data_IF_047082452189
#
_entry.id   IF_047082452189
#
_cell.length_a   1.000
_cell.length_b   1.000
_cell.length_c   1.000
_cell.angle_alpha   90.00
_cell.angle_beta   90.00
_cell.angle_gamma   90.00
#
_symmetry.space_group_name_H-M   'P 1'
#
loop_
_entity.id
_entity.type
_entity.pdbx_description
1 polymer ?
#
# COMPACT_ATOMS: atom_id res chain seq x y z
N UNK A 1 1.30 43.03 -14.29
CA UNK A 1 1.48 42.17 -13.21
C UNK A 1 0.42 41.48 -12.94
N UNK A 2 0.68 40.23 -13.83
CA UNK A 2 -0.30 39.26 -13.77
C UNK A 2 -0.93 38.77 -12.51
N UNK A 3 -1.59 38.75 -11.67
CA UNK A 3 -2.18 37.98 -10.35
C UNK A 3 -1.97 36.37 -11.00
N UNK A 4 -1.69 36.12 -10.40
CA UNK A 4 -1.56 34.48 -10.33
C UNK A 4 -3.08 33.98 -10.22
N UNK A 5 -3.91 33.40 -10.88
CA UNK A 5 -4.83 33.16 -11.02
C UNK A 5 -5.10 31.91 -9.77
N UNK A 6 -5.36 32.24 -8.43
CA UNK A 6 -5.81 30.61 -7.86
C UNK A 6 -6.14 29.13 -8.16
N UNK A 7 -6.89 29.45 -9.65
CA UNK A 7 -7.02 28.04 -10.61
C UNK A 7 -5.77 27.65 -11.06
N UNK A 8 -5.46 28.56 -11.64
CA UNK A 8 -3.72 28.05 -12.29
C UNK A 8 -2.38 27.51 -11.65
N UNK A 9 -3.07 28.10 -10.25
CA UNK A 9 -1.47 27.35 -9.28
C UNK A 9 -2.69 26.12 -8.30
N UNK A 10 -3.83 25.99 -8.01
CA UNK A 10 -4.61 24.46 -8.10
C UNK A 10 -4.13 23.68 -9.01
N UNK A 11 -4.47 24.17 -10.22
CA UNK A 11 -4.30 23.36 -11.69
C UNK A 11 -3.07 22.78 -11.33
N UNK A 12 -1.92 23.49 -11.51
CA UNK A 12 -0.41 23.11 -10.88
C UNK A 12 0.25 22.18 -10.02
N UNK A 13 -0.43 22.44 -9.06
CA UNK A 13 -0.17 21.31 -7.50
C UNK A 13 -0.97 20.05 -7.78
N UNK A 14 -2.27 20.13 -8.55
CA UNK A 14 -2.79 19.01 -8.52
C UNK A 14 -2.36 18.11 -9.79
N UNK A 15 -1.59 18.60 -10.84
CA UNK A 15 -1.01 17.96 -11.66
C UNK A 15 0.18 17.54 -11.38
N UNK A 16 0.73 18.42 -10.44
CA UNK A 16 2.48 17.75 -9.96
C UNK A 16 1.78 16.50 -8.94
N UNK A 17 0.77 16.76 -8.06
CA UNK A 17 0.41 15.38 -6.89
C UNK A 17 0.89 14.85 -8.15
N UNK A 18 -0.60 14.62 -8.65
CA UNK A 18 -1.02 13.26 -9.64
C UNK A 18 0.33 12.75 -10.55
N UNK A 19 1.33 13.52 -11.47
CA UNK A 19 2.51 13.35 -11.77
C UNK A 19 3.62 12.44 -10.77
N UNK A 20 3.39 12.45 -9.79
CA UNK A 20 4.35 12.32 -8.85
C UNK A 20 3.42 10.92 -8.19
N UNK A 21 2.24 10.87 -8.35
CA UNK A 21 1.78 9.75 -7.90
C UNK A 21 2.05 8.60 -9.34
N UNK A 22 1.60 8.91 -10.52
CA UNK A 22 2.01 7.71 -11.28
C UNK A 22 3.62 7.58 -11.05
N UNK A 23 4.81 8.81 -11.07
CA UNK A 23 5.70 8.06 -11.36
C UNK A 23 6.08 7.12 -9.76
N UNK A 24 5.59 7.48 -8.64
CA UNK A 24 5.23 6.72 -7.67
C UNK A 24 4.87 5.18 -7.44
N UNK A 25 3.72 5.49 -8.47
CA UNK A 25 3.15 3.72 -9.03
C UNK A 25 3.61 3.30 -9.63
N UNK A 26 4.23 3.45 -11.01
CA UNK A 26 4.72 2.75 -11.98
C UNK A 26 6.33 2.63 -11.28
N UNK A 27 6.80 2.80 -10.29
CA UNK A 27 8.23 2.57 -9.72
C UNK A 27 8.06 0.95 -8.74
N UNK A 28 6.72 1.51 -7.99
CA UNK A 28 6.10 0.16 -6.72
C UNK A 28 5.54 -0.54 -8.08
N UNK A 29 5.09 -0.63 -8.77
CA UNK A 29 4.60 -2.11 -9.72
C UNK A 29 6.24 -2.72 -10.26
N UNK A 30 7.19 -1.89 -10.60
CA UNK A 30 8.63 -2.84 -10.58
C UNK A 30 9.07 -3.17 -9.71
N UNK A 31 9.21 -2.61 -8.80
CA UNK A 31 9.61 -3.02 -7.53
C UNK A 31 8.83 -4.50 -6.81
N UNK A 32 7.59 -4.19 -6.80
CA UNK A 32 6.46 -5.13 -6.96
C UNK A 32 6.49 -6.55 -7.77
N UNK A 33 6.70 -6.18 -8.90
CA UNK A 33 7.06 -7.54 -9.99
C UNK A 33 8.56 -8.15 -9.72
N UNK A 34 9.18 -7.78 -9.17
CA UNK A 34 9.90 -8.10 -8.85
C UNK A 34 10.42 -8.65 -7.54
N UNK A 35 9.40 -8.37 -6.56
CA UNK A 35 9.82 -9.35 -5.34
C UNK A 35 8.68 -10.19 -5.22
N UNK A 36 7.69 -9.67 -5.53
CA UNK A 36 6.69 -11.12 -5.31
C UNK A 36 6.84 -12.36 -6.84
N UNK A 37 7.81 -11.77 -7.69
CA UNK A 37 8.07 -13.02 -8.45
C UNK A 37 6.71 -13.57 -9.96
N UNK A 38 6.00 -12.97 -9.53
CA UNK A 38 4.60 -13.57 -10.35
C UNK A 38 3.70 -12.40 -10.92
N UNK A 39 3.10 -12.24 -11.87
CA UNK A 39 2.04 -11.25 -12.67
C UNK A 39 1.50 -11.56 -11.94
N UNK A 40 0.56 -12.62 -11.48
CA UNK A 40 -0.79 -12.62 -10.59
C UNK A 40 -0.92 -12.29 -8.97
N UNK A 41 0.37 -12.41 -8.26
CA UNK A 41 0.32 -11.94 -7.11
C UNK A 41 0.88 -10.59 -7.47
N UNK A 42 1.16 -9.84 -7.76
CA UNK A 42 1.42 -8.28 -8.41
C UNK A 42 0.35 -7.83 -8.86
N UNK A 43 -0.67 -8.42 -9.72
CA UNK A 43 -1.82 -7.85 -10.50
C UNK A 43 -2.66 -7.75 -8.95
N UNK A 44 -3.04 -8.89 -7.90
CA UNK A 44 -4.02 -8.78 -6.57
C UNK A 44 -3.89 -7.30 -6.18
N UNK A 45 -2.50 -7.24 -5.70
CA UNK A 45 -1.98 -5.86 -4.57
C UNK A 45 -2.02 -4.85 -5.57
N UNK A 46 -1.84 -5.06 -6.88
CA UNK A 46 -1.86 -3.67 -7.58
C UNK A 46 -3.85 -3.30 -7.61
N UNK A 47 -4.24 -4.17 -7.31
CA UNK A 47 -5.76 -4.00 -7.79
C UNK A 47 -6.41 -3.43 -5.56
N UNK A 48 -5.50 -4.00 -5.11
CA UNK A 48 -5.73 -3.71 -3.62
C UNK A 48 -6.17 -2.13 -3.54
N UNK A 49 -4.90 -1.52 -4.58
CA UNK A 49 -4.55 0.11 -4.03
C UNK A 49 -5.69 0.81 -4.42
N UNK A 50 -6.17 0.87 -5.59
CA UNK A 50 -7.36 1.77 -6.12
C UNK A 50 -8.74 1.34 -5.00
N UNK A 51 -8.99 0.19 -4.37
CA UNK A 51 -10.08 -0.36 -3.87
C UNK A 51 -9.60 0.48 -2.62
N UNK A 52 -8.61 0.64 -1.72
CA UNK A 52 -7.97 1.20 -0.61
C UNK A 52 -8.70 2.58 -0.62
N UNK A 53 -8.07 3.34 -1.47
CA UNK A 53 -8.27 4.48 -1.81
C UNK A 53 -9.96 5.18 -2.18
N UNK A 54 -10.15 4.59 -2.72
CA UNK A 54 -12.27 4.23 -3.04
C UNK A 54 -12.43 4.32 -1.39
N UNK A 55 -12.04 3.60 -0.71
CA UNK A 55 -12.70 3.28 0.56
C UNK A 55 -11.89 3.58 1.33
N UNK A 56 -11.14 4.74 1.59
CA UNK A 56 -10.65 5.55 2.45
C UNK A 56 -11.48 7.25 1.93
N UNK A 57 -11.20 7.53 0.89
CA UNK A 57 -12.01 8.44 0.80
C UNK A 57 -13.65 8.71 1.23
N UNK A 58 -14.54 7.10 1.28
CA UNK A 58 -15.81 6.98 1.79
C UNK A 58 -15.81 6.93 3.22
N UNK A 59 -14.84 6.59 3.80
CA UNK A 59 -14.79 7.07 5.31
C UNK A 59 -14.08 8.22 5.35
N UNK A 60 -13.56 9.07 4.89
CA UNK A 60 -13.30 10.62 4.72
C UNK A 60 -14.52 11.47 4.62
N UNK A 61 -15.41 10.89 3.64
CA UNK A 61 -16.39 11.68 3.15
C UNK A 61 -17.48 11.29 4.32
N UNK A 62 -17.17 9.97 5.50
CA UNK A 62 -18.12 9.90 5.96
C UNK A 62 -17.96 10.83 7.77
N UNK A 63 -17.03 11.09 7.67
CA UNK A 63 -16.24 11.54 8.99
C UNK A 63 -16.17 13.57 8.84
N UNK A 64 -16.72 13.57 7.33
CA UNK A 64 -16.87 15.13 7.06
C UNK A 64 -15.78 15.64 6.79
N UNK A 65 -14.38 15.19 6.91
CA UNK A 65 -13.18 15.52 6.30
C UNK A 65 -12.96 15.97 4.90
N UNK A 66 -12.98 17.29 4.67
CA UNK A 66 -13.29 18.12 3.38
C UNK A 66 -11.87 17.58 2.46
N UNK A 67 -11.76 17.40 1.45
CA UNK A 67 -11.18 17.73 -0.03
C UNK A 67 -10.27 18.86 0.01
N UNK A 68 -9.25 18.62 0.52
CA UNK A 68 -7.95 20.01 0.38
C UNK A 68 -6.86 19.58 0.41
N UNK A 69 -5.90 20.67 -0.31
CA UNK A 69 -4.53 20.42 -0.56
C UNK A 69 -3.73 19.41 0.54
N UNK A 70 -3.83 19.76 1.62
CA UNK A 70 -3.58 18.92 2.81
C UNK A 70 -3.79 17.57 2.72
N UNK A 71 -5.34 17.57 2.92
CA UNK A 71 -5.49 15.92 2.70
C UNK A 71 -5.29 14.91 1.63
N UNK A 72 -5.07 16.15 0.29
CA UNK A 72 -4.20 15.48 -0.75
C UNK A 72 -3.30 14.59 -0.68
N UNK A 73 -2.49 15.93 -0.13
CA UNK A 73 -0.93 15.15 0.32
C UNK A 73 -0.94 13.89 1.46
N UNK A 74 -2.00 14.05 2.05
CA UNK A 74 -1.89 13.12 3.29
C UNK A 74 -2.20 11.57 2.57
N UNK A 75 -3.25 11.59 1.58
CA UNK A 75 -3.54 10.57 0.46
C UNK A 75 -2.57 10.61 -0.30
N UNK A 76 -1.53 11.08 -0.55
CA UNK A 76 -0.17 11.11 -1.89
C UNK A 76 0.45 9.90 -0.58
N UNK A 77 1.05 10.17 0.66
CA UNK A 77 2.21 9.94 1.33
C UNK A 77 1.41 8.43 1.73
N UNK A 78 0.34 8.35 2.11
CA UNK A 78 -0.84 7.12 2.40
C UNK A 78 -0.36 6.27 1.29
N UNK A 79 -0.21 6.31 -0.10
CA UNK A 79 -0.72 5.54 -1.23
C UNK A 79 0.70 4.33 -1.27
N UNK A 80 1.79 5.29 -0.65
CA UNK A 80 3.29 4.74 -0.57
C UNK A 80 2.89 3.20 0.45
N UNK A 81 2.25 3.79 1.59
CA UNK A 81 2.02 2.45 2.75
C UNK A 81 1.51 2.05 3.11
N UNK A 82 0.09 1.94 1.40
CA UNK A 82 -0.83 0.57 1.15
C UNK A 82 -0.59 -0.07 0.77
N UNK A 83 0.87 -0.40 -0.11
CA UNK A 83 1.02 -1.00 -0.66
C UNK A 83 1.97 -2.02 0.39
N UNK A 84 1.89 -1.76 1.74
CA UNK A 84 2.90 -2.69 2.61
C UNK A 84 1.93 -4.16 3.25
N UNK A 85 0.57 -3.50 3.80
CA UNK A 85 -0.45 -3.92 4.10
C UNK A 85 -0.34 -5.59 3.51
N UNK A 86 -0.73 -5.21 1.64
CA UNK A 86 -1.31 -6.13 0.35
C UNK A 86 0.22 -6.75 0.47
N UNK A 87 1.10 -6.49 0.36
CA UNK A 87 2.66 -6.86 0.06
C UNK A 87 2.78 -8.58 0.98
N UNK A 88 2.73 -8.03 2.64
CA UNK A 88 2.68 -9.06 3.68
C UNK A 88 1.97 -10.01 3.14
N UNK A 89 0.66 -9.76 3.25
CA UNK A 89 -0.33 -11.13 2.90
C UNK A 89 -0.38 -12.05 1.91
N UNK A 90 -0.47 -11.23 0.64
CA UNK A 90 0.32 -12.16 -0.39
C UNK A 90 1.30 -12.90 -0.61
N UNK A 91 2.39 -12.73 0.00
CA UNK A 91 3.55 -12.96 0.20
C UNK A 91 3.44 -14.21 1.54
N UNK A 92 2.90 -14.18 2.11
CA UNK A 92 2.44 -15.24 3.16
C UNK A 92 1.74 -15.92 2.42
N UNK A 93 0.67 -15.79 1.08
CA UNK A 93 -0.13 -17.16 0.90
C UNK A 93 0.62 -17.48 -0.46
N UNK A 94 1.61 -16.84 -0.82
CA UNK A 94 2.41 -17.69 -1.84
C UNK A 94 3.39 -18.73 -1.22
N UNK A 95 4.22 -18.07 0.20
CA UNK A 95 4.88 -18.81 0.58
C UNK A 95 4.51 -19.81 1.42
N UNK A 96 3.14 -20.10 1.75
CA UNK A 96 2.33 -21.41 2.59
C UNK A 96 1.98 -22.15 1.14
N UNK A 97 1.96 -21.90 -0.27
CA UNK A 97 1.28 -22.41 -1.07
C UNK A 97 2.91 -22.93 -1.31
N UNK A 98 4.00 -22.15 -1.74
CA UNK A 98 5.15 -23.18 -2.01
C UNK A 98 5.07 -24.65 -1.66
N UNK A 99 4.93 -24.76 0.12
CA UNK A 99 5.36 -25.14 1.33
C UNK A 99 3.99 -26.27 1.19
N UNK A 100 3.08 -26.34 -0.04
CA UNK A 100 1.93 -27.26 0.04
C UNK A 100 1.27 -27.56 1.08
N UNK A 101 1.01 -26.46 1.57
CA UNK A 101 0.06 -26.24 2.74
C UNK A 101 -1.00 -25.55 2.33
N UNK A 102 -2.22 -26.26 2.41
CA UNK A 102 -3.36 -25.67 2.25
C UNK A 102 -3.75 -24.18 3.08
N UNK A 103 -3.73 -23.29 2.11
CA UNK A 103 -4.26 -21.77 2.91
C UNK A 103 -5.31 -21.35 2.51
N UNK A 104 -6.58 -21.87 3.35
CA UNK A 104 -7.59 -21.14 3.63
C UNK A 104 -7.61 -19.82 4.19
N UNK A 105 -8.34 -18.78 3.29
CA UNK A 105 -8.60 -17.62 3.28
C UNK A 105 -8.33 -17.06 5.20
N UNK A 106 -9.05 -17.51 5.96
CA UNK A 106 -9.38 -17.52 7.15
C UNK A 106 -7.82 -17.64 7.90
N UNK A 107 -7.10 -18.99 7.81
CA UNK A 107 -6.01 -19.10 8.29
C UNK A 107 -4.73 -18.35 8.12
N UNK A 108 -4.74 -17.80 7.47
CA UNK A 108 -3.67 -16.99 6.48
C UNK A 108 -4.45 -15.35 6.67
N UNK A 109 -5.15 -14.85 6.62
CA UNK A 109 -5.62 -13.90 7.59
C UNK A 109 -5.63 -13.99 9.27
N UNK A 110 -5.86 -14.87 10.08
CA UNK A 110 -4.90 -15.17 11.52
C UNK A 110 -3.45 -15.05 11.81
N UNK A 111 -2.88 -15.69 11.09
CA UNK A 111 -1.52 -16.03 10.93
C UNK A 111 -0.81 -14.33 10.75
N UNK A 112 -1.18 -13.77 9.68
CA UNK A 112 -0.37 -12.48 9.79
C UNK A 112 -1.22 -11.36 10.13
N UNK A 113 -2.37 -11.57 10.64
CA UNK A 113 -3.52 -10.14 10.60
C UNK A 113 -2.91 -9.28 12.10
N UNK A 114 -2.48 -9.96 13.15
CA UNK A 114 -2.18 -9.99 14.24
C UNK A 114 -0.70 -9.11 13.69
N UNK A 115 0.10 -9.68 12.96
CA UNK A 115 1.61 -8.22 12.56
C UNK A 115 0.90 -7.51 11.69
N UNK A 116 0.13 -7.37 10.90
CA UNK A 116 -0.24 -6.68 10.07
C UNK A 116 -1.04 -5.34 10.79
N UNK A 117 -1.80 -5.49 12.00
CA UNK A 117 -2.61 -4.71 12.43
C UNK A 117 -1.83 -4.29 13.36
N UNK A 118 -0.58 -4.37 14.02
CA UNK A 118 0.33 -4.11 14.77
C UNK A 118 1.04 -2.85 14.03
N UNK A 119 1.84 -3.54 13.31
CA UNK A 119 2.83 -2.52 12.23
C UNK A 119 1.92 -1.28 12.09
N UNK A 120 0.47 -1.44 10.95
CA UNK A 120 -0.27 -0.22 11.04
C UNK A 120 -0.79 0.62 11.99
N UNK A 121 -1.11 -0.20 13.21
CA UNK A 121 -1.31 0.72 14.40
C UNK A 121 -0.29 1.61 15.11
N UNK A 122 1.02 0.88 14.96
CA UNK A 122 2.52 1.54 14.91
C UNK A 122 2.57 2.87 14.23
N UNK A 123 2.24 2.91 12.79
CA UNK A 123 2.26 3.66 11.77
C UNK A 123 1.53 4.78 12.09
N UNK A 124 0.22 4.13 12.67
CA UNK A 124 -0.72 5.45 12.75
C UNK A 124 -0.40 6.20 14.27
N UNK A 125 -0.04 5.32 15.10
CA UNK A 125 0.18 6.61 16.67
C UNK A 125 1.84 7.28 16.42
N UNK A 126 2.44 7.44 15.08
CA UNK A 126 3.16 8.08 14.35
C UNK A 126 2.48 9.39 14.36
N UNK A 127 1.32 9.60 13.81
CA UNK A 127 0.40 10.62 13.38
C UNK A 127 -0.21 11.19 14.68
N UNK A 128 -0.71 10.52 15.59
CA UNK A 128 -1.54 11.11 16.96
C UNK A 128 -0.86 12.18 17.60
N UNK A 129 0.44 12.29 17.82
CA UNK A 129 1.21 13.35 18.68
C UNK A 129 0.98 14.78 17.63
N UNK A 130 0.24 14.62 16.50
CA UNK A 130 -0.36 16.00 15.68
C UNK A 130 -1.50 16.52 16.19
N UNK A 131 -2.32 15.62 16.57
CA UNK A 131 -3.84 15.92 16.94
C UNK A 131 -3.41 16.69 18.12
N UNK A 132 -2.74 16.26 19.16
CA UNK A 132 -2.80 16.85 20.24
C UNK A 132 -1.62 18.60 20.26
N UNK A 133 -1.28 18.84 18.97
CA UNK A 133 -0.28 20.00 18.89
C UNK A 133 -1.28 21.18 18.88
N UNK A 134 -1.03 21.84 19.51
CA UNK A 134 -1.77 23.61 19.70
C UNK A 134 -1.70 24.61 18.54
N UNK A 135 -1.92 25.06 18.22
CA UNK A 135 -2.10 26.28 16.91
C UNK A 135 -2.21 26.23 16.15
N UNK A 136 -1.22 26.87 14.89
CA UNK A 136 -1.76 26.85 12.97
C UNK A 136 -1.19 24.79 12.69
N UNK A 137 -0.41 24.63 13.44
CA UNK A 137 0.03 23.45 13.16
C UNK A 137 -0.77 22.35 13.21
N UNK A 138 -1.54 22.23 14.52
CA UNK A 138 -2.46 21.18 14.21
C UNK A 138 -4.01 22.03 12.84
N UNK A 139 -4.41 22.92 13.21
CA UNK A 139 -5.37 23.19 11.84
C UNK A 139 -5.01 22.85 10.76
N UNK A 140 -3.31 22.82 10.56
CA UNK A 140 -3.19 22.45 9.34
C UNK A 140 -3.13 20.88 9.22
N UNK A 141 -2.44 20.18 10.05
CA UNK A 141 -2.05 18.74 9.63
C UNK A 141 -2.96 17.95 10.30
N UNK A 142 -3.84 18.05 11.14
CA UNK A 142 -4.88 17.88 11.38
C UNK A 142 -5.64 16.68 10.11
N UNK A 143 -6.17 16.83 9.20
CA UNK A 143 -6.78 16.74 8.65
C UNK A 143 -5.85 15.74 7.32
N UNK A 144 -4.33 16.19 7.24
CA UNK A 144 -3.35 15.25 7.37
C UNK A 144 -3.38 13.96 8.34
N UNK A 145 -3.14 13.99 9.28
CA UNK A 145 -3.11 12.36 9.89
C UNK A 145 -4.38 11.94 10.13
N UNK A 146 -5.50 12.81 10.07
CA UNK A 146 -6.91 11.62 9.75
C UNK A 146 -6.97 11.22 8.50
N UNK A 147 -6.74 12.09 7.41
CA UNK A 147 -6.70 11.47 5.95
C UNK A 147 -5.70 9.92 5.57
N UNK A 148 -4.68 9.93 6.43
CA UNK A 148 -3.21 9.05 6.58
C UNK A 148 -3.99 8.05 7.50
N UNK A 149 -4.85 8.09 8.61
CA UNK A 149 -5.08 7.35 9.37
C UNK A 149 -6.20 6.48 8.99
N UNK A 150 -7.10 6.70 7.80
CA UNK A 150 -8.49 6.25 7.31
C UNK A 150 -7.33 5.52 5.97
N UNK A 151 -6.76 5.89 5.68
CA UNK A 151 -6.14 5.29 4.33
C UNK A 151 -5.83 3.67 4.75
N UNK A 152 -4.82 4.49 5.89
CA UNK A 152 -4.25 3.29 6.70
C UNK A 152 -4.95 1.77 7.19
N UNK A 153 -6.00 2.60 7.88
CA UNK A 153 -6.99 1.40 8.41
C UNK A 153 -7.80 1.07 7.11
N UNK A 154 -8.56 1.89 5.52
CA UNK A 154 -8.95 0.61 4.93
C UNK A 154 -8.49 0.08 3.94
N UNK A 155 -7.20 0.23 4.18
CA UNK A 155 -5.95 -0.57 3.39
C UNK A 155 -5.91 -2.03 4.21
N UNK A 156 -5.92 -1.65 5.71
CA UNK A 156 -5.87 -3.04 6.65
C UNK A 156 -7.55 -3.77 6.39
N UNK A 157 -8.02 -3.72 6.50
CA UNK A 157 -9.52 -4.07 5.94
C UNK A 157 -9.53 -5.02 4.75
N UNK A 158 -8.84 -4.07 3.66
CA UNK A 158 -8.84 -4.55 2.24
C UNK A 158 -7.88 -5.52 2.36
N UNK A 159 -6.28 -5.43 2.85
CA UNK A 159 -5.26 -6.40 2.88
C UNK A 159 -6.24 -7.59 3.61
N UNK A 160 -7.02 -7.84 4.72
CA UNK A 160 -6.78 -8.93 5.46
C UNK A 160 -8.35 -9.44 4.86
N UNK A 161 -9.21 -9.08 4.13
CA UNK A 161 -10.51 -9.43 3.31
C UNK A 161 -10.34 -9.51 1.80
N UNK A 162 -10.13 -8.51 1.01
CA UNK A 162 -10.10 -8.84 -0.08
C UNK A 162 -9.23 -9.17 -0.72
N UNK A 163 -7.55 -8.97 -0.67
CA UNK A 163 -6.53 -9.77 -0.89
C UNK A 163 -6.19 -11.07 -0.87
N UNK A 164 -6.89 -12.03 0.65
CA UNK A 164 -7.06 -13.16 0.86
C UNK A 164 -8.52 -13.92 -0.05
N UNK A 165 -9.06 -13.30 -0.77
CA UNK A 165 -10.19 -13.43 -1.35
C UNK A 165 -9.67 -13.93 -2.74
N UNK A 166 -9.18 -12.63 -3.54
CA UNK A 166 -8.70 -12.62 -4.57
C UNK A 166 -8.01 -13.94 -4.81
N UNK A 167 -6.69 -13.66 -3.86
CA UNK A 167 -5.54 -14.96 -3.95
C UNK A 167 -6.51 -16.18 -3.68
N UNK A 168 -7.13 -16.54 -3.47
CA UNK A 168 -7.85 -17.94 -3.59
C UNK A 168 -8.91 -18.27 -4.85
N UNK A 169 -8.81 -17.23 -5.82
CA UNK A 169 -9.39 -17.21 -6.86
C UNK A 169 -8.43 -17.51 -7.84
N UNK A 170 -7.36 -16.61 -8.03
CA UNK A 170 -6.31 -16.22 -8.89
C UNK A 170 -5.46 -17.05 -8.99
N UNK A 171 -4.73 -17.44 -7.62
CA UNK A 171 -3.56 -17.91 -7.46
C UNK A 171 -4.06 -19.92 -7.68
N UNK A 172 -4.96 -20.36 -7.06
CA UNK A 172 -5.45 -21.59 -7.58
C UNK A 172 -4.51 -22.49 -8.93
N UNK A 173 -4.57 -22.11 -9.97
CA UNK A 173 -4.22 -22.44 -11.08
C UNK A 173 -2.79 -22.50 -11.75
N UNK A 174 -1.57 -21.83 -10.74
CA UNK A 174 -0.99 -21.91 -11.30
C UNK A 174 0.39 -22.36 -10.57
N UNK A 175 1.09 -23.25 -10.75
CA UNK A 175 2.55 -23.58 -11.01
C UNK A 175 3.28 -22.77 -11.29
N UNK A 176 3.81 -21.86 -10.11
CA UNK A 176 5.00 -20.90 -10.49
C UNK A 176 6.05 -21.79 -11.10
N UNK A 177 6.07 -21.62 -12.15
CA UNK A 177 7.77 -21.51 -12.88
C UNK A 177 8.17 -20.43 -12.41
N UNK A 178 9.47 -21.28 -11.73
CA UNK A 178 10.75 -20.47 -10.82
C UNK A 178 11.06 -19.51 -12.15
N UNK A 179 10.87 -18.49 -12.14
CA UNK A 179 12.12 -17.66 -13.13
C UNK A 179 13.19 -17.93 -12.95
N UNK A 180 13.76 -18.33 -14.14
CA UNK A 180 15.35 -19.02 -13.99
C UNK A 180 15.80 -17.28 -14.16
N UNK A 181 15.63 -16.19 -13.68
CA UNK A 181 16.59 -14.97 -14.10
C UNK A 181 16.76 -14.64 -12.41
N UNK A 182 16.21 -15.29 -11.74
CA UNK A 182 16.26 -15.16 -10.27
C UNK A 182 17.15 -16.39 -9.37
N UNK A 183 16.99 -17.23 -9.95
CA UNK A 183 17.63 -18.59 -9.75
C UNK A 183 19.44 -18.25 -10.33
N UNK A 184 19.53 -17.21 -11.46
CA UNK A 184 20.77 -16.99 -11.93
C UNK A 184 21.04 -15.58 -10.96
N UNK A 185 20.67 -14.85 -10.74
CA UNK A 185 20.56 -13.83 -9.52
C UNK A 185 21.13 -14.13 -7.98
N UNK A 186 20.54 -15.09 -8.18
CA UNK A 186 21.02 -16.22 -6.64
C UNK A 186 22.05 -16.62 -6.30
N UNK A 187 22.32 -17.09 -7.43
CA UNK A 187 24.24 -18.31 -8.25
C UNK A 187 24.42 -17.37 -7.79
N UNK A 188 24.57 -16.20 -8.16
CA UNK A 188 25.60 -15.06 -8.78
C UNK A 188 25.77 -14.53 -7.14
N UNK A 189 25.02 -14.49 -6.50
CA UNK A 189 25.37 -14.01 -4.58
C UNK A 189 25.49 -15.04 -4.32
N UNK A 190 25.23 -16.29 -4.19
CA UNK A 190 25.57 -17.61 -3.64
C UNK A 190 27.34 -17.40 -3.74
N UNK A 191 27.83 -17.62 -5.03
CA UNK A 191 29.01 -17.14 -5.93
C UNK A 191 29.97 -15.92 -5.46
N UNK A 192 29.31 -15.17 -5.09
CA UNK A 192 29.79 -13.97 -4.53
C UNK A 192 29.70 -13.97 -2.84
N UNK A 193 29.30 -14.45 -1.63
CA UNK A 193 29.49 -14.75 -0.37
C UNK A 193 30.22 -15.54 -0.58
N UNK A 194 30.70 -16.94 -1.22
CA UNK A 194 31.99 -17.94 -0.64
C UNK A 194 32.82 -17.16 -0.98
N UNK A 195 33.05 -16.41 -1.86
CA UNK A 195 34.41 -16.00 -2.11
C UNK A 195 35.07 -14.99 -0.68
N UNK A 196 34.31 -14.55 0.15
CA UNK A 196 34.96 -14.24 1.31
C UNK A 196 34.96 -15.03 2.56
#
# INVERSE_FOLDING_TARGET
TTLMDQGDYIKLVVTSILSSLLWGALFAIIVLFLFLRGIKPTLITLCSIPISIIFAILLMYFSGISINLISMSGLAVSVGMLVDNSVVVIENIVRLRRQGVPAPKAAVAKQVGAAITASTLTTVCVFVPIIFTDGLTKQLFTDMALTVTYTLAASLIIALTLVPAMASKLLVKTRETEGNFFLAVLEKYKQSVTFV
#
